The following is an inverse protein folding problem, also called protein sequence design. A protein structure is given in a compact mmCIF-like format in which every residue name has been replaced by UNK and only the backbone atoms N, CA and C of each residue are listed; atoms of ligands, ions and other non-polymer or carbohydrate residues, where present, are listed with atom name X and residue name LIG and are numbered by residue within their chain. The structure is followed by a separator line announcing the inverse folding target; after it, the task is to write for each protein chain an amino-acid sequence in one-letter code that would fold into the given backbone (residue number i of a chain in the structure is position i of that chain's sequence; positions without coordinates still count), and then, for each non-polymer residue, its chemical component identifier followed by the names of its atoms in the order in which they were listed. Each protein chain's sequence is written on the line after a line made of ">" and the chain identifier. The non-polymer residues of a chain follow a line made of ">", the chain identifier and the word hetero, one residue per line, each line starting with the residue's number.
data_IF_440033015589
#
_entry.id   IF_440033015589
#
_cell.length_a   1.000
_cell.length_b   1.000
_cell.length_c   1.000
_cell.angle_alpha   90.00
_cell.angle_beta   90.00
_cell.angle_gamma   90.00
#
_symmetry.space_group_name_H-M   'P 1'
#
loop_
_entity.id
_entity.type
_entity.pdbx_description
1 polymer ?
#
# COMPACT_ATOMS: atom_id res chain seq x y z
N UNK A 1 27.36 -14.66 14.73
CA UNK A 1 26.80 -13.81 13.74
C UNK A 1 25.93 -13.27 13.92
N UNK A 2 25.81 -11.82 14.18
CA UNK A 2 24.46 -11.47 14.77
C UNK A 2 23.04 -11.40 13.59
N UNK A 3 21.86 -11.77 13.95
CA UNK A 3 20.91 -12.34 13.31
C UNK A 3 20.55 -10.95 12.18
N UNK A 4 21.06 -9.66 12.37
CA UNK A 4 21.13 -8.64 11.88
C UNK A 4 22.08 -8.70 10.41
N UNK A 5 23.42 -9.19 10.44
CA UNK A 5 24.34 -9.32 9.65
C UNK A 5 23.74 -10.43 8.64
N UNK A 6 23.09 -11.64 9.15
CA UNK A 6 22.76 -12.91 8.36
C UNK A 6 21.71 -12.38 7.58
N UNK A 7 20.88 -11.22 7.85
CA UNK A 7 20.09 -10.50 6.93
C UNK A 7 20.54 -9.67 6.06
N UNK A 8 21.24 -9.14 6.56
CA UNK A 8 22.32 -7.86 5.13
C UNK A 8 22.95 -8.75 4.27
N UNK A 9 23.42 -9.80 4.83
CA UNK A 9 24.26 -11.26 3.71
C UNK A 9 23.47 -12.04 2.90
N UNK A 10 21.96 -12.09 3.34
CA UNK A 10 21.16 -12.81 2.60
C UNK A 10 20.83 -12.46 1.24
N UNK A 11 20.41 -11.25 0.48
CA UNK A 11 20.34 -10.99 -0.62
C UNK A 11 21.93 -10.90 -1.49
N UNK A 12 22.67 -10.32 -0.51
CA UNK A 12 23.81 -10.82 -1.29
C UNK A 12 24.52 -11.89 -1.54
N UNK A 13 23.98 -13.07 -0.77
CA UNK A 13 24.38 -14.29 -0.98
C UNK A 13 23.31 -14.96 -2.14
N UNK A 14 22.60 -14.29 -2.26
CA UNK A 14 21.53 -14.72 -3.50
C UNK A 14 22.38 -14.45 -5.16
N UNK A 15 22.76 -12.65 -4.61
CA UNK A 15 22.93 -12.65 -5.71
C UNK A 15 24.53 -13.37 -6.25
N UNK A 16 24.70 -14.70 -5.49
CA UNK A 16 25.80 -15.38 -6.18
C UNK A 16 25.57 -16.75 -6.56
N UNK A 17 23.90 -16.98 -6.37
CA UNK A 17 23.23 -18.19 -7.19
C UNK A 17 22.89 -18.42 -8.46
N UNK A 18 22.91 -17.49 -9.10
CA UNK A 18 23.02 -17.43 -10.52
C UNK A 18 24.36 -17.35 -11.52
N UNK A 19 25.60 -17.42 -10.50
CA UNK A 19 26.42 -17.72 -11.17
C UNK A 19 26.91 -18.97 -12.02
N UNK A 20 26.07 -19.88 -11.67
CA UNK A 20 26.09 -21.02 -12.72
C UNK A 20 25.23 -21.09 -13.49
N UNK A 21 24.63 -20.07 -14.05
CA UNK A 21 23.59 -19.58 -15.04
C UNK A 21 24.35 -18.80 -16.13
N UNK A 22 25.55 -18.30 -15.86
CA UNK A 22 26.13 -17.72 -16.68
C UNK A 22 26.85 -18.35 -17.58
N UNK A 23 26.96 -20.00 -17.58
CA UNK A 23 27.64 -20.44 -18.45
C UNK A 23 26.83 -20.95 -19.60
N UNK A 24 25.88 -20.64 -19.27
CA UNK A 24 24.65 -21.00 -21.01
C UNK A 24 23.90 -20.12 -21.61
N UNK A 25 24.84 -18.88 -21.55
CA UNK A 25 24.09 -18.03 -22.93
C UNK A 25 23.15 -17.04 -22.84
N UNK A 26 23.21 -16.04 -22.63
CA UNK A 26 22.25 -14.63 -22.92
C UNK A 26 20.88 -14.65 -22.36
N UNK A 27 20.15 -15.68 -21.59
CA UNK A 27 18.64 -15.40 -20.79
C UNK A 27 18.93 -15.42 -19.93
N UNK A 28 18.07 -14.29 -19.59
CA UNK A 28 17.94 -13.84 -17.82
C UNK A 28 18.00 -15.13 -17.01
N UNK A 29 18.51 -14.85 -15.90
CA UNK A 29 18.24 -16.68 -14.99
C UNK A 29 17.14 -16.49 -14.55
N UNK A 30 16.61 -18.01 -14.59
CA UNK A 30 15.23 -18.40 -14.29
C UNK A 30 15.27 -19.37 -13.66
N UNK A 31 14.37 -19.76 -12.62
CA UNK A 31 13.69 -21.25 -11.86
C UNK A 31 12.53 -21.22 -11.90
N UNK A 32 12.12 -22.68 -12.63
CA UNK A 32 10.65 -23.21 -12.79
C UNK A 32 10.81 -22.21 -13.58
N UNK A 33 10.66 -21.19 -14.71
CA UNK A 33 10.36 -20.53 -15.58
C UNK A 33 9.86 -19.14 -14.98
N UNK A 34 9.84 -18.91 -13.67
CA UNK A 34 10.02 -17.64 -13.45
C UNK A 34 11.60 -16.55 -13.11
N UNK A 35 11.72 -15.57 -13.79
CA UNK A 35 12.81 -14.87 -13.61
C UNK A 35 13.36 -14.18 -13.12
N UNK A 36 14.60 -14.58 -12.37
CA UNK A 36 15.31 -14.40 -10.63
C UNK A 36 15.32 -13.12 -9.89
N UNK A 37 14.93 -12.10 -10.72
CA UNK A 37 14.15 -10.81 -10.60
C UNK A 37 13.02 -10.52 -9.62
N UNK A 38 12.15 -11.37 -9.64
CA UNK A 38 10.90 -11.62 -9.49
C UNK A 38 11.23 -12.39 -8.03
N UNK A 39 12.22 -13.15 -7.92
CA UNK A 39 12.61 -13.96 -6.82
C UNK A 39 13.18 -12.93 -5.77
N UNK A 40 14.05 -12.74 -6.36
CA UNK A 40 14.75 -10.91 -5.45
C UNK A 40 13.46 -10.31 -4.94
N UNK A 41 12.75 -9.82 -5.53
CA UNK A 41 11.75 -8.89 -5.28
C UNK A 41 10.89 -9.61 -4.13
N UNK A 42 10.21 -10.94 -4.16
CA UNK A 42 9.60 -11.53 -3.18
C UNK A 42 10.22 -11.72 -2.24
N UNK A 43 10.99 -11.82 -2.03
CA UNK A 43 12.09 -11.67 -1.16
C UNK A 43 11.89 -10.64 -0.08
N UNK A 44 12.56 -9.42 -1.14
CA UNK A 44 12.27 -8.05 -0.64
C UNK A 44 11.27 -7.64 0.28
N UNK A 45 10.20 -8.19 -0.51
CA UNK A 45 8.58 -7.63 0.35
C UNK A 45 8.58 -9.03 1.83
N UNK A 46 8.90 -9.88 1.51
CA UNK A 46 8.87 -11.16 2.51
C UNK A 46 9.93 -10.10 3.97
N UNK A 47 10.96 -9.55 3.19
CA UNK A 47 12.08 -9.22 4.45
C UNK A 47 11.61 -8.02 4.83
N UNK A 48 11.23 -7.14 3.94
CA UNK A 48 9.78 -5.52 4.65
C UNK A 48 8.76 -6.01 5.59
N UNK A 49 8.26 -7.28 5.74
CA UNK A 49 7.19 -7.61 6.87
C UNK A 49 7.92 -8.27 7.85
N UNK A 50 8.81 -9.15 7.90
CA UNK A 50 9.83 -9.61 9.11
C UNK A 50 10.59 -8.70 9.57
N UNK A 51 10.91 -7.44 9.05
CA UNK A 51 12.10 -6.37 9.77
C UNK A 51 11.21 -4.83 9.52
N UNK A 52 9.79 -4.69 9.92
CA UNK A 52 8.91 -3.47 9.67
C UNK A 52 9.40 -2.25 10.41
N UNK A 53 10.27 -2.65 11.17
CA UNK A 53 11.09 -1.14 12.10
C UNK A 53 12.11 -1.00 11.20
N UNK A 54 12.22 -1.71 10.36
CA UNK A 54 13.95 -1.21 9.47
C UNK A 54 13.45 -1.11 7.50
N UNK A 55 11.99 -0.99 7.51
CA UNK A 55 11.47 -0.78 5.93
C UNK A 55 12.56 -0.22 5.35
N UNK A 56 12.06 0.42 5.34
CA UNK A 56 13.38 1.98 4.87
C UNK A 56 14.62 1.49 4.14
N UNK A 57 15.41 0.95 5.27
CA UNK A 57 16.58 0.01 5.10
C UNK A 57 16.82 -0.93 4.15
N UNK A 58 15.85 -1.69 4.64
CA UNK A 58 15.17 -3.28 3.41
C UNK A 58 15.21 -2.60 2.47
N UNK A 59 14.03 -1.75 2.13
CA UNK A 59 13.79 -1.25 0.80
C UNK A 59 14.53 -0.93 -0.46
N UNK A 60 15.52 -0.16 0.40
CA UNK A 60 16.97 0.71 -0.77
C UNK A 60 18.26 -0.56 -0.97
N UNK A 61 18.15 -1.49 0.18
CA UNK A 61 18.98 -2.46 0.07
C UNK A 61 18.27 -3.92 -1.25
N UNK A 62 16.72 -4.01 -1.08
CA UNK A 62 16.19 -5.13 -2.27
C UNK A 62 16.43 -4.37 -3.51
N UNK A 63 15.89 -3.08 -3.65
CA UNK A 63 16.16 -2.42 -5.09
C UNK A 63 17.43 -2.35 -5.25
N UNK A 64 18.41 -2.03 -4.16
CA UNK A 64 19.63 -1.79 -5.06
C UNK A 64 20.25 -3.37 -5.24
N UNK A 65 19.96 -4.37 -4.65
CA UNK A 65 20.23 -5.86 -5.02
C UNK A 65 19.92 -6.04 -6.42
N UNK A 66 18.69 -5.57 -6.98
CA UNK A 66 17.63 -6.23 -8.50
C UNK A 66 18.69 -5.33 -9.09
N UNK A 67 18.67 -3.89 -8.57
CA UNK A 67 19.33 -3.06 -9.76
C UNK A 67 20.83 -3.96 -10.18
N UNK A 68 21.38 -4.15 -9.40
CA UNK A 68 22.79 -4.61 -9.46
C UNK A 68 22.81 -5.93 -10.00
N UNK A 69 21.85 -6.76 -10.02
CA UNK A 69 21.28 -8.35 -10.87
C UNK A 69 21.18 -7.50 -11.89
N UNK A 70 20.17 -6.59 -12.17
CA UNK A 70 19.59 -6.58 -13.85
C UNK A 70 21.47 -6.03 -14.23
N UNK A 71 21.98 -5.01 -13.95
CA UNK A 71 22.87 -4.24 -14.72
C UNK A 71 24.13 -5.85 -15.33
N UNK A 72 24.36 -6.72 -14.18
CA UNK A 72 24.97 -7.93 -14.45
C UNK A 72 24.49 -8.83 -15.55
N UNK A 73 22.99 -8.94 -15.41
CA UNK A 73 22.58 -10.52 -15.94
C UNK A 73 21.70 -9.57 -17.36
N UNK A 74 21.27 -8.46 -17.22
CA UNK A 74 20.06 -8.03 -18.48
C UNK A 74 20.89 -7.45 -19.16
N UNK A 75 21.64 -7.52 -20.28
CA UNK A 75 22.47 -6.63 -21.53
C UNK A 75 21.57 -5.69 -22.23
N UNK A 76 20.59 -5.92 -21.94
CA UNK A 76 19.78 -5.08 -22.64
C UNK A 76 18.87 -3.66 -21.64
N UNK A 77 19.23 -3.94 -20.19
CA UNK A 77 18.58 -3.36 -19.59
C UNK A 77 19.43 -1.73 -19.26
N UNK A 78 18.87 -0.42 -19.87
CA UNK A 78 19.67 0.42 -19.96
C UNK A 78 18.68 1.10 -18.59
N UNK A 79 19.17 1.48 -17.38
CA UNK A 79 18.44 2.51 -16.56
C UNK A 79 18.07 3.72 -17.00
N UNK A 80 18.80 4.59 -17.58
CA UNK A 80 18.49 5.90 -17.88
C UNK A 80 16.90 5.80 -18.43
N UNK A 81 17.43 4.79 -20.17
CA UNK A 81 16.09 4.79 -20.77
C UNK A 81 14.90 3.92 -19.99
N UNK A 82 14.87 2.97 -19.44
CA UNK A 82 14.36 2.92 -18.50
C UNK A 82 13.51 3.82 -17.62
N UNK A 83 13.85 4.72 -17.13
CA UNK A 83 13.80 5.83 -16.62
C UNK A 83 13.08 6.93 -16.75
N UNK A 84 13.82 7.33 -17.91
CA UNK A 84 13.24 8.83 -19.05
C UNK A 84 12.53 8.17 -20.19
N UNK A 85 13.01 7.00 -20.81
CA UNK A 85 12.12 6.72 -21.91
C UNK A 85 13.65 7.01 -23.37
N UNK A 86 13.13 6.69 -24.64
CA UNK A 86 13.99 7.31 -25.54
C UNK A 86 13.75 8.43 -26.29
N UNK A 87 12.70 9.03 -26.15
CA UNK A 87 12.59 10.55 -26.81
C UNK A 87 13.07 11.67 -26.12
N UNK A 88 13.53 12.96 -26.60
CA UNK A 88 13.66 14.04 -25.95
C UNK A 88 13.18 14.35 -24.56
N UNK A 89 13.59 14.45 -23.17
CA UNK A 89 12.92 15.43 -22.39
C UNK A 89 11.97 15.94 -22.46
N UNK A 90 12.27 16.81 -23.25
CA UNK A 90 12.07 18.31 -23.77
C UNK A 90 10.63 18.29 -24.02
N UNK A 91 11.09 16.93 -25.43
CA UNK A 91 9.29 16.81 -26.04
C UNK A 91 8.63 15.99 -25.40
N UNK A 92 8.74 15.09 -24.29
CA UNK A 92 7.61 14.67 -23.54
C UNK A 92 7.24 15.42 -22.50
N UNK A 93 7.15 16.45 -22.00
CA UNK A 93 6.82 17.56 -21.44
C UNK A 93 6.31 18.47 -22.06
N UNK A 94 6.18 19.02 -23.41
CA UNK A 94 5.49 19.73 -24.41
C UNK A 94 4.49 18.55 -24.47
N UNK A 95 4.58 17.62 -24.73
CA UNK A 95 3.64 16.28 -25.91
C UNK A 95 3.55 15.45 -24.75
N UNK A 96 2.38 15.11 -24.25
CA UNK A 96 1.73 13.68 -23.50
C UNK A 96 1.86 12.81 -24.15
N UNK A 97 1.72 12.68 -25.24
CA UNK A 97 1.81 11.10 -26.19
C UNK A 97 3.27 10.78 -26.18
N UNK A 98 3.88 11.75 -26.12
CA UNK A 98 5.61 11.23 -26.12
C UNK A 98 6.05 11.04 -25.06
N UNK A 99 5.14 10.72 -23.85
CA UNK A 99 5.62 10.84 -22.57
C UNK A 99 6.18 8.86 -22.39
N UNK A 100 7.23 8.63 -22.24
CA UNK A 100 7.92 7.08 -22.18
C UNK A 100 8.72 7.14 -20.73
N UNK A 101 8.63 6.10 -20.48
CA UNK A 101 9.58 5.33 -19.07
C UNK A 101 8.46 5.86 -17.91
N UNK A 102 9.33 5.86 -16.41
CA UNK A 102 8.93 5.87 -15.09
C UNK A 102 8.59 7.19 -14.96
N UNK A 103 9.18 7.88 -15.22
CA UNK A 103 9.04 9.21 -15.05
C UNK A 103 8.05 9.98 -14.70
N UNK A 104 7.30 9.65 -15.65
CA UNK A 104 6.25 9.99 -15.77
C UNK A 104 5.11 9.69 -14.95
N UNK A 105 5.02 8.18 -14.26
CA UNK A 105 4.00 7.42 -13.76
C UNK A 105 4.50 8.08 -12.35
N UNK A 106 5.56 8.23 -11.93
CA UNK A 106 6.17 8.10 -10.60
C UNK A 106 6.05 9.62 -10.07
N UNK A 107 6.05 10.68 -11.00
CA UNK A 107 5.51 12.21 -10.98
C UNK A 107 3.70 12.37 -10.59
N UNK A 108 3.08 11.67 -11.80
CA UNK A 108 1.51 11.69 -11.62
C UNK A 108 1.40 11.06 -10.44
N UNK A 109 2.28 9.52 -9.70
CA UNK A 109 1.71 9.13 -8.58
C UNK A 109 2.24 10.10 -7.55
N UNK A 110 3.28 11.01 -7.38
CA UNK A 110 3.47 11.97 -6.90
C UNK A 110 2.60 13.11 -6.04
N UNK A 111 2.00 13.43 -7.15
CA UNK A 111 1.32 14.75 -7.00
C UNK A 111 -0.14 14.52 -6.71
N UNK A 112 -0.62 12.97 -7.34
CA UNK A 112 -1.99 12.34 -6.82
C UNK A 112 -1.90 12.17 -5.49
N UNK A 113 -0.40 11.78 -5.06
CA UNK A 113 -0.53 11.30 -3.44
C UNK A 113 -0.47 12.31 -2.44
N UNK A 114 0.39 13.74 -2.91
CA UNK A 114 0.36 14.59 -2.43
C UNK A 114 -1.45 15.52 -2.47
N UNK A 115 -1.50 15.37 -3.28
CA UNK A 115 -3.42 15.78 -3.62
C UNK A 115 -4.04 15.02 -2.29
N UNK A 116 -4.19 14.08 -2.05
CA UNK A 116 -4.80 13.00 -1.27
C UNK A 116 -4.17 13.46 0.37
N UNK A 117 -3.42 13.74 0.32
CA UNK A 117 -2.41 14.30 1.43
C UNK A 117 -3.33 15.47 2.03
N UNK A 118 -3.23 16.59 1.42
CA UNK A 118 -4.12 17.33 1.45
C UNK A 118 -5.42 17.57 1.83
N UNK A 119 -6.46 16.61 1.20
CA UNK A 119 -7.56 15.92 0.97
C UNK A 119 -7.75 15.89 2.38
N UNK A 120 -7.03 14.81 3.00
CA UNK A 120 -6.91 14.17 4.20
C UNK A 120 -6.57 15.04 5.38
N UNK A 121 -5.85 16.27 4.75
CA UNK A 121 -5.78 17.33 6.07
C UNK A 121 -6.88 18.15 6.45
N UNK A 122 -7.24 18.37 4.88
CA UNK A 122 -8.30 19.50 5.55
C UNK A 122 -9.44 18.47 5.62
N UNK A 123 -10.22 16.80 5.61
CA UNK A 123 -10.56 16.37 6.30
C UNK A 123 -10.54 16.81 7.86
N UNK A 124 -9.29 16.26 8.55
CA UNK A 124 -9.24 16.15 9.60
C UNK A 124 -9.33 17.51 10.34
N UNK A 125 -8.62 18.75 9.76
CA UNK A 125 -9.09 19.99 10.15
C UNK A 125 -10.40 20.70 10.07
N UNK A 126 -11.52 19.80 9.42
CA UNK A 126 -12.95 20.32 9.53
C UNK A 126 -13.52 19.94 10.69
N UNK A 127 -13.19 19.63 11.71
CA UNK A 127 -13.67 19.31 12.85
C UNK A 127 -14.95 17.98 12.75
N UNK A 128 -14.88 17.52 11.60
CA UNK A 128 -16.01 16.45 11.05
C UNK A 128 -15.72 15.06 12.17
N UNK A 129 -14.50 14.49 12.20
CA UNK A 129 -13.70 13.69 12.79
C UNK A 129 -14.46 13.73 14.02
N UNK A 130 -14.28 14.85 14.68
CA UNK A 130 -14.66 15.51 16.66
C UNK A 130 -16.52 14.93 16.75
N UNK A 131 -17.74 15.25 15.61
CA UNK A 131 -18.50 15.12 15.39
C UNK A 131 -19.03 13.55 14.78
N UNK A 132 -18.55 12.70 14.62
CA UNK A 132 -18.75 11.28 13.80
C UNK A 132 -19.15 10.91 15.48
N UNK A 133 -18.42 10.63 16.59
CA UNK A 133 -18.75 10.11 17.51
C UNK A 133 -19.72 10.14 18.42
N UNK A 134 -20.86 11.78 18.13
CA UNK A 134 -21.58 11.84 18.51
C UNK A 134 -23.03 11.18 17.95
N UNK A 135 -22.74 10.43 16.60
CA UNK A 135 -23.57 9.76 15.90
C UNK A 135 -23.99 8.59 16.19
N UNK A 136 -22.31 7.65 16.30
CA UNK A 136 -22.53 6.52 16.85
C UNK A 136 -23.38 5.72 18.04
N UNK A 137 -23.57 4.37 17.47
CA UNK A 137 -24.49 3.63 18.40
C UNK A 137 -23.43 3.39 20.11
N UNK A 138 -24.20 3.03 21.09
CA UNK A 138 -23.13 2.54 21.82
C UNK A 138 -23.14 1.24 22.36
N UNK A 139 -23.20 0.39 21.40
CA UNK A 139 -23.22 -1.19 21.31
C UNK A 139 -22.08 -1.60 20.31
N UNK A 140 -22.27 -2.88 19.63
CA UNK A 140 -21.07 -3.41 19.06
C UNK A 140 -21.42 -2.51 17.42
N UNK A 141 -22.67 -2.20 17.61
CA UNK A 141 -22.92 -1.47 16.24
C UNK A 141 -22.19 -0.27 15.76
N UNK A 142 -22.27 0.55 17.02
CA UNK A 142 -21.44 1.92 16.51
C UNK A 142 -19.83 1.43 16.46
N UNK A 143 -19.11 0.23 16.70
CA UNK A 143 -17.97 -0.19 16.31
C UNK A 143 -18.22 -0.60 14.71
N UNK A 144 -19.04 -1.28 14.85
CA UNK A 144 -19.32 -1.73 12.81
C UNK A 144 -19.63 -0.46 12.15
N UNK A 145 -20.20 0.44 12.24
CA UNK A 145 -20.76 1.60 11.83
C UNK A 145 -19.23 2.65 11.50
N UNK A 146 -18.56 2.36 12.65
CA UNK A 146 -17.14 3.17 12.21
C UNK A 146 -16.60 2.50 11.43
N UNK A 147 -16.65 1.17 11.08
CA UNK A 147 -15.51 0.22 10.16
C UNK A 147 -16.12 0.61 8.88
N UNK A 148 -17.40 0.45 8.75
CA UNK A 148 -18.01 0.75 7.21
C UNK A 148 -17.86 2.15 7.26
N UNK A 149 -17.62 3.86 8.20
CA UNK A 149 -17.02 5.09 7.41
C UNK A 149 -15.98 4.74 7.23
N UNK A 150 -14.86 4.04 7.82
CA UNK A 150 -13.56 3.83 7.49
C UNK A 150 -13.54 3.35 5.77
N UNK A 151 -14.07 2.55 5.92
CA UNK A 151 -13.98 1.47 3.90
C UNK A 151 -15.05 2.78 3.50
N UNK A 152 -15.83 3.52 3.30
CA UNK A 152 -16.24 4.71 2.74
C UNK A 152 -15.15 5.83 2.45
N UNK A 153 -14.72 6.36 3.91
CA UNK A 153 -13.72 7.33 3.49
C UNK A 153 -12.46 6.56 2.48
N UNK A 154 -12.36 5.55 2.54
CA UNK A 154 -10.75 4.66 1.94
C UNK A 154 -11.07 5.24 0.60
N UNK A 155 -12.71 5.16 0.09
CA UNK A 155 -12.91 4.98 -1.05
C UNK A 155 -12.67 6.31 -2.14
N UNK A 156 -12.50 7.07 -1.39
CA UNK A 156 -11.99 9.01 -1.49
C UNK A 156 -10.85 9.63 -1.35
N UNK A 157 -10.41 8.70 -0.30
CA UNK A 157 -9.03 9.39 0.74
C UNK A 157 -8.32 7.91 0.44
N UNK A 158 -6.95 8.33 0.67
CA UNK A 158 -5.75 6.98 0.73
C UNK A 158 -5.65 6.53 1.97
N UNK A 159 -5.82 5.23 1.69
CA UNK A 159 -6.27 3.66 2.83
C UNK A 159 -5.18 4.16 3.75
N UNK A 160 -4.20 4.73 4.03
CA UNK A 160 -3.45 5.25 4.93
C UNK A 160 -4.06 6.23 5.87
N UNK A 161 -4.47 7.77 5.04
CA UNK A 161 -4.97 8.34 5.67
C UNK A 161 -6.35 8.03 6.23
N UNK A 162 -7.30 7.07 5.78
CA UNK A 162 -8.71 6.87 6.40
C UNK A 162 -8.37 5.65 7.15
N UNK A 163 -7.88 4.60 7.55
CA UNK A 163 -6.96 4.48 8.33
C UNK A 163 -6.43 5.00 9.99
N UNK A 164 -5.61 6.56 9.72
CA UNK A 164 -4.96 7.03 10.81
C UNK A 164 -6.48 7.72 11.43
N UNK A 165 -7.63 8.12 10.72
CA UNK A 165 -8.75 8.97 10.72
C UNK A 165 -10.00 8.15 11.28
N UNK A 166 -9.92 6.93 10.96
CA UNK A 166 -10.74 6.10 11.62
C UNK A 166 -9.96 5.09 13.06
N UNK A 167 -8.92 5.53 13.07
CA UNK A 167 -7.69 5.30 14.61
C UNK A 167 -8.18 5.82 15.31
N UNK A 168 -7.80 7.65 15.17
CA UNK A 168 -8.14 8.58 15.81
C UNK A 168 -9.46 8.47 16.54
N UNK A 169 -10.44 8.35 15.55
CA UNK A 169 -11.49 8.28 15.64
C UNK A 169 -11.98 7.38 17.24
N UNK A 170 -11.09 5.83 16.70
CA UNK A 170 -11.27 4.91 17.40
C UNK A 170 -11.16 5.22 19.15
N UNK A 171 -9.77 5.58 18.93
CA UNK A 171 -9.30 6.36 20.64
C UNK A 171 -10.19 6.71 21.15
N UNK A 172 -10.72 8.03 20.77
CA UNK A 172 -11.74 8.67 21.49
C UNK A 172 -12.97 8.03 21.52
N UNK A 173 -13.20 7.51 20.79
CA UNK A 173 -15.27 6.77 21.64
C UNK A 173 -14.59 5.46 21.95
N UNK A 174 -13.46 5.08 22.25
CA UNK A 174 -13.42 3.87 23.33
C UNK A 174 -12.13 4.02 24.58
N UNK A 175 -12.06 5.41 24.67
CA UNK A 175 -11.23 6.31 25.81
C UNK A 175 -9.93 5.54 25.97
N UNK A 176 -9.22 5.35 24.58
CA UNK A 176 -7.95 5.27 24.43
C UNK A 176 -7.91 3.48 24.79
N UNK A 177 -9.10 2.80 24.87
CA UNK A 177 -8.96 1.66 24.85
C UNK A 177 -9.85 0.41 23.76
N UNK A 178 -8.69 0.65 22.75
CA UNK A 178 -8.85 -0.50 21.29
C UNK A 178 -7.91 -1.89 21.09
N UNK A 179 -9.04 -2.53 21.69
CA UNK A 179 -9.04 -3.95 20.86
C UNK A 179 -7.65 -4.14 19.71
N UNK A 180 -7.02 -4.75 19.41
CA UNK A 180 -5.78 -5.19 19.06
C UNK A 180 -6.53 -5.89 17.74
N UNK A 181 -7.33 -6.60 17.55
CA UNK A 181 -8.48 -7.18 16.48
C UNK A 181 -9.26 -6.17 15.57
N UNK A 182 -9.96 -4.95 16.73
CA UNK A 182 -10.43 -3.85 16.08
C UNK A 182 -9.45 -3.09 15.41
N UNK A 183 -8.40 -2.83 15.84
CA UNK A 183 -7.43 -1.76 15.13
C UNK A 183 -6.97 -2.47 13.64
N UNK A 184 -6.90 -4.17 13.83
CA UNK A 184 -6.50 -4.93 12.36
C UNK A 184 -7.80 -4.28 11.55
N UNK A 185 -9.13 -4.36 12.01
CA UNK A 185 -10.39 -4.39 11.61
C UNK A 185 -10.25 -2.70 10.32
N UNK A 186 -9.88 -2.07 11.63
CA UNK A 186 -9.61 -0.34 10.74
C UNK A 186 -8.91 -0.30 9.62
N UNK A 187 -7.65 -1.60 9.74
CA UNK A 187 -6.91 -1.12 8.26
C UNK A 187 -7.27 -2.10 7.17
N UNK A 188 -8.00 -3.28 7.56
CA UNK A 188 -8.45 -3.98 6.47
C UNK A 188 -10.06 -3.43 6.31
N UNK A 189 -10.78 -2.56 6.73
CA UNK A 189 -11.58 -1.83 6.18
C UNK A 189 -10.95 -0.77 5.28
N UNK A 190 -10.01 -0.32 5.78
CA UNK A 190 -9.23 0.98 4.79
C UNK A 190 -9.33 0.51 3.53
N UNK A 191 -8.02 -0.96 3.99
CA UNK A 191 -7.55 -1.87 2.53
C UNK A 191 -8.90 -1.82 1.56
N UNK A 192 -9.59 -2.39 2.39
CA UNK A 192 -11.02 -3.04 1.24
C UNK A 192 -11.83 -1.65 0.96
N UNK A 193 -11.99 -1.02 1.53
CA UNK A 193 -12.53 0.61 0.65
C UNK A 193 -11.96 1.34 -0.12
N UNK A 194 -10.15 1.34 -0.16
CA UNK A 194 -9.40 1.47 -1.09
C UNK A 194 -9.35 0.72 -2.75
N UNK A 195 -10.07 -0.87 -2.43
CA UNK A 195 -10.03 -2.06 -3.55
C UNK A 195 -10.49 -1.60 -4.66
N UNK A 196 -11.65 -0.89 -4.83
CA UNK A 196 -12.59 -0.58 -5.72
C UNK A 196 -12.48 0.58 -5.97
N UNK A 197 -11.45 1.76 -5.60
CA UNK A 197 -11.46 2.68 -6.27
C UNK A 197 -9.82 3.12 -6.89
N UNK A 198 -9.99 4.10 -7.94
CA UNK A 198 -8.55 4.29 -8.46
C UNK A 198 -8.41 5.46 -7.54
N UNK A 199 -8.86 5.93 -7.09
CA UNK A 199 -8.47 7.24 -5.75
C UNK A 199 -8.27 6.66 -4.49
N UNK A 200 -8.85 5.71 -3.88
CA UNK A 200 -8.39 5.39 -2.45
C UNK A 200 -7.41 4.12 -2.54
N UNK A 201 -6.84 3.98 -3.32
CA UNK A 201 -5.35 2.49 -3.47
C UNK A 201 -4.24 3.15 -4.22
N UNK A 202 -3.05 2.97 -4.19
CA UNK A 202 -2.20 3.58 -5.10
C UNK A 202 -1.91 2.16 -6.23
N UNK A 203 -2.17 0.94 -5.55
CA UNK A 203 -2.19 0.08 -7.03
C UNK A 203 -3.44 0.53 -7.50
N UNK A 204 -4.30 0.51 -7.81
CA UNK A 204 -5.41 0.84 -8.29
C UNK A 204 -5.64 2.15 -9.28
N UNK A 205 -4.47 3.01 -8.29
CA UNK A 205 -4.39 4.48 -9.35
C UNK A 205 -3.42 4.04 -10.23
N UNK A 206 -2.48 3.52 -9.94
CA UNK A 206 -1.23 2.93 -11.12
C UNK A 206 -2.00 2.08 -12.08
N UNK A 207 -2.41 1.09 -11.68
CA UNK A 207 -3.33 0.76 -13.17
C UNK A 207 -4.39 1.08 -13.97
N UNK A 208 -5.04 2.64 -13.36
CA UNK A 208 -5.77 3.36 -13.86
C UNK A 208 -4.86 4.54 -14.46
N UNK A 209 -3.48 5.06 -14.56
CA UNK A 209 -2.49 5.85 -14.68
C UNK A 209 -1.76 4.51 -16.15
N UNK A 210 -2.13 3.53 -15.97
CA UNK A 210 -1.49 2.69 -17.09
C UNK A 210 -2.72 2.30 -18.30
N UNK A 211 -3.76 3.11 -18.04
CA UNK A 211 -5.45 2.93 -18.87
C UNK A 211 -6.17 2.03 -18.42
N UNK A 212 -6.08 1.25 -16.97
CA UNK A 212 -7.30 0.75 -17.11
C UNK A 212 -8.41 1.37 -16.83
N UNK A 213 -9.92 0.91 -17.03
CA UNK A 213 -10.81 1.33 -16.91
C UNK A 213 -10.81 1.87 -15.42
N UNK A 214 -11.55 3.07 -14.78
CA UNK A 214 -11.99 2.99 -13.32
C UNK A 214 -13.27 2.39 -13.41
N UNK A 215 -14.11 1.69 -13.73
CA UNK A 215 -15.44 0.91 -13.77
C UNK A 215 -15.23 -0.13 -13.65
N UNK A 216 -14.01 -0.83 -14.77
CA UNK A 216 -13.45 -2.45 -14.44
C UNK A 216 -12.36 -2.56 -12.51
N UNK A 217 -12.17 -1.71 -12.13
CA UNK A 217 -11.56 -1.63 -10.53
C UNK A 217 -13.06 -1.98 -9.72
N UNK A 218 -14.21 -1.07 -10.10
CA UNK A 218 -15.50 -1.04 -9.03
C UNK A 218 -16.14 -2.15 -9.14
N UNK A 219 -15.76 -3.37 -9.67
CA UNK A 219 -16.18 -4.24 -8.89
C UNK A 219 -15.63 -5.31 -8.31
N UNK A 220 -14.00 -4.94 -7.95
CA UNK A 220 -13.90 -5.13 -6.51
C UNK A 220 -14.03 -4.76 -5.52
N UNK A 221 -15.39 -4.29 -5.43
CA UNK A 221 -15.72 -3.35 -4.24
C UNK A 221 -17.20 -5.00 -4.16
N UNK A 222 -17.54 -5.58 -4.49
CA UNK A 222 -18.35 -6.93 -4.52
C UNK A 222 -17.59 -8.07 -3.35
N UNK A 223 -15.83 -8.03 -3.41
CA UNK A 223 -15.65 -9.07 -2.63
C UNK A 223 -14.96 -8.14 -1.31
N UNK A 224 -14.80 -6.76 -1.49
CA UNK A 224 -14.37 -5.85 -0.49
C UNK A 224 -15.49 -5.27 0.65
N UNK A 225 -16.83 -5.68 -0.06
CA UNK A 225 -18.32 -5.43 0.71
C UNK A 225 -18.19 -6.57 1.66
N UNK A 226 -18.33 -7.40 0.81
CA UNK A 226 -18.34 -9.21 1.48
C UNK A 226 -16.98 -9.63 2.81
N UNK A 227 -16.02 -9.05 2.86
CA UNK A 227 -14.59 -8.91 3.12
C UNK A 227 -15.31 -7.87 4.65
N UNK A 228 -15.33 -6.49 4.34
CA UNK A 228 -15.82 -5.43 5.47
C UNK A 228 -17.01 -5.99 6.11
N UNK A 229 -17.83 -6.62 5.55
CA UNK A 229 -19.34 -7.51 6.59
C UNK A 229 -18.59 -8.29 7.37
N UNK A 230 -17.79 -9.50 7.41
CA UNK A 230 -17.59 -10.52 7.74
C UNK A 230 -16.76 -9.54 9.28
N UNK A 231 -15.75 -9.07 8.67
CA UNK A 231 -14.76 -8.71 9.04
C UNK A 231 -14.68 -7.33 10.40
N UNK A 232 -15.73 -6.46 9.88
CA UNK A 232 -16.59 -5.48 10.45
C UNK A 232 -17.56 -6.14 11.53
N UNK A 233 -18.17 -7.39 11.26
CA UNK A 233 -19.00 -7.86 12.59
C UNK A 233 -17.92 -8.93 13.45
N UNK A 234 -17.02 -9.24 13.26
CA UNK A 234 -16.32 -9.70 14.39
C UNK A 234 -15.52 -8.92 14.80
N UNK A 235 -14.64 -7.75 14.83
CA UNK A 235 -14.05 -6.58 14.94
C UNK A 235 -15.13 -5.93 16.24
N UNK A 236 -16.09 -5.86 15.45
CA UNK A 236 -17.02 -4.67 16.29
C UNK A 236 -17.52 -5.69 17.85
N UNK A 237 -17.72 -6.68 17.83
CA UNK A 237 -18.36 -7.51 18.45
C UNK A 237 -17.66 -7.99 19.42
N UNK A 238 -16.12 -7.97 19.01
CA UNK A 238 -14.51 -8.03 19.97
C UNK A 238 -14.17 -7.20 20.46
N UNK A 239 -14.47 -5.86 19.69
CA UNK A 239 -14.09 -4.46 20.80
C UNK A 239 -15.15 -3.85 22.14
N UNK A 240 -16.68 -4.52 21.57
CA UNK A 240 -17.67 -4.28 22.41
C UNK A 240 -17.74 -5.02 23.64
N UNK A 241 -16.86 -6.33 23.75
CA UNK A 241 -16.66 -7.48 25.10
C UNK A 241 -15.55 -6.90 25.70
N UNK A 242 -14.65 -6.05 25.29
CA UNK A 242 -13.49 -5.35 25.59
C UNK A 242 -13.24 -4.13 26.29
N UNK A 243 -14.28 -2.95 25.41
CA UNK A 243 -14.39 -1.61 25.78
C UNK A 243 -15.79 -1.30 24.95
N UNK A 244 -16.88 -0.88 25.22
CA UNK A 244 -18.05 -0.11 24.52
C UNK A 244 -18.07 1.02 24.49
N UNK A 245 -18.50 1.58 23.43
CA UNK A 245 -18.24 3.33 23.24
C UNK A 245 -18.94 4.12 24.42
N UNK A 246 -17.75 5.15 24.64
CA UNK A 246 -18.17 5.94 26.29
C UNK A 246 -19.02 7.12 25.27
N UNK A 247 -20.23 7.57 25.37
CA UNK A 247 -20.42 9.07 25.30
C UNK A 247 -20.45 9.28 26.28
N UNK A 248 -19.33 10.84 26.58
CA UNK A 248 -19.47 11.40 27.65
C UNK A 248 -21.15 11.93 27.79
N UNK A 249 -21.98 11.72 29.17
CA UNK A 249 -22.72 12.04 29.54
C UNK A 249 -22.53 14.01 29.93
N UNK A 250 -23.26 14.25 29.01
CA UNK A 250 -23.62 15.75 29.34
C UNK A 250 -24.03 16.74 30.40
#
# INVERSE_FOLDING_TARGET
>A
MSKKLLFLLMPVLMLLLPIGAIAQGSSIPSIGGIRFEFILFALTLVSVALFHKQTFWVAIIGLSVILIFKFIFDSEFNLFHHFFGENSFTQQLIHKALRQGEWSTILNLLGLLLGFALLAKIFEESGVPDIIPKYLPNDWKGGFVLLVLVFVLSSFLDNIAAAMIGGTIALIVFKNKVHIGYIAGIVAASNAGGAGSVVGDTTTTMMWIEGVSPFSVIHAYIAAGVALIIIAWFASHQQDKYQRIAKDAK
#
